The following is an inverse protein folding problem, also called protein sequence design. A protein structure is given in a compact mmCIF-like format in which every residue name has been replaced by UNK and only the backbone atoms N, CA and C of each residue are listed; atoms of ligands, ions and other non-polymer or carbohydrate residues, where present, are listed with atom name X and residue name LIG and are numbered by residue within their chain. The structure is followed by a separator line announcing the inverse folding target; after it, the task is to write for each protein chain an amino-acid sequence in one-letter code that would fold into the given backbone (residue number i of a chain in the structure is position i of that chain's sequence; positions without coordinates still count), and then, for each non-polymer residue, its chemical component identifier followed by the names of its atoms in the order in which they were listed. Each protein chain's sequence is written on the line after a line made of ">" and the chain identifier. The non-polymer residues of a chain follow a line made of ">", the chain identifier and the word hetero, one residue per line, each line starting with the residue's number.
data_IF_899046951369
#
_entry.id   IF_899046951369
#
_cell.length_a   1.000
_cell.length_b   1.000
_cell.length_c   1.000
_cell.angle_alpha   90.00
_cell.angle_beta   90.00
_cell.angle_gamma   90.00
#
_symmetry.space_group_name_H-M   'P 1'
#
loop_
_entity.id
_entity.type
_entity.pdbx_description
1 polymer ?
#
# COMPACT_ATOMS: atom_id res chain seq x y z
N UNK A 1 -17.62 -36.05 -41.82
CA UNK A 1 -17.80 -34.36 -40.78
C UNK A 1 -18.48 -33.44 -42.29
N UNK A 2 -19.26 -32.63 -41.75
CA UNK A 2 -19.38 -31.95 -42.65
C UNK A 2 -18.72 -30.19 -42.09
N UNK A 3 -18.56 -28.96 -43.01
CA UNK A 3 -17.73 -27.75 -42.97
C UNK A 3 -18.15 -27.59 -41.22
N UNK A 4 -19.18 -27.34 -41.13
CA UNK A 4 -19.92 -26.68 -39.91
C UNK A 4 -19.57 -27.30 -38.63
N UNK A 5 -19.56 -28.49 -38.94
CA UNK A 5 -19.14 -29.89 -37.55
C UNK A 5 -17.90 -29.31 -37.47
N UNK A 6 -16.36 -29.08 -38.47
CA UNK A 6 -15.58 -28.70 -37.83
C UNK A 6 -15.17 -27.35 -37.78
N UNK A 7 -15.95 -26.41 -38.14
CA UNK A 7 -15.72 -24.78 -37.58
C UNK A 7 -16.36 -25.07 -36.09
N UNK A 8 -17.11 -26.00 -35.65
CA UNK A 8 -18.06 -25.88 -34.42
C UNK A 8 -17.04 -26.39 -33.76
N UNK A 9 -16.27 -27.69 -34.19
CA UNK A 9 -15.36 -28.22 -33.44
C UNK A 9 -13.37 -27.29 -33.04
N UNK A 10 -13.32 -26.75 -34.26
CA UNK A 10 -12.59 -25.31 -34.23
C UNK A 10 -12.80 -24.22 -33.46
N UNK A 11 -13.98 -24.05 -33.34
CA UNK A 11 -14.04 -22.68 -31.81
C UNK A 11 -14.25 -23.53 -30.82
N UNK A 12 -14.98 -24.62 -30.47
CA UNK A 12 -15.08 -25.50 -29.29
C UNK A 12 -13.22 -25.31 -28.48
N UNK A 13 -12.14 -25.78 -29.38
CA UNK A 13 -11.10 -25.94 -29.09
C UNK A 13 -10.44 -24.95 -29.08
N UNK A 14 -10.08 -23.50 -29.84
CA UNK A 14 -10.02 -22.39 -29.67
C UNK A 14 -10.54 -21.76 -28.08
N UNK A 15 -11.74 -22.10 -27.55
CA UNK A 15 -12.38 -21.47 -26.53
C UNK A 15 -11.74 -21.65 -25.19
N UNK A 16 -11.28 -23.58 -25.21
CA UNK A 16 -11.04 -24.12 -24.18
C UNK A 16 -8.98 -23.82 -23.89
N UNK A 17 -8.53 -23.54 -25.28
CA UNK A 17 -7.17 -22.98 -25.40
C UNK A 17 -7.14 -21.70 -24.94
N UNK A 18 -7.88 -20.41 -25.07
CA UNK A 18 -7.88 -19.63 -24.68
C UNK A 18 -8.59 -19.18 -22.92
N UNK A 19 -9.27 -20.17 -22.54
CA UNK A 19 -9.09 -20.32 -21.10
C UNK A 19 -8.29 -20.34 -20.69
N UNK A 20 -7.54 -21.87 -20.95
CA UNK A 20 -6.40 -22.59 -20.40
C UNK A 20 -5.09 -21.68 -20.50
N UNK A 21 -4.74 -21.08 -21.34
CA UNK A 21 -3.91 -20.22 -21.40
C UNK A 21 -4.07 -18.80 -20.35
N UNK A 22 -5.09 -18.69 -19.94
CA UNK A 22 -5.61 -17.56 -18.77
C UNK A 22 -5.71 -16.79 -19.28
N UNK A 23 -7.24 -16.58 -20.35
CA UNK A 23 -7.29 -15.74 -21.47
C UNK A 23 -8.84 -15.42 -20.32
N UNK A 24 -9.53 -16.13 -19.93
CA UNK A 24 -10.49 -15.31 -18.47
C UNK A 24 -10.09 -14.40 -17.58
N UNK A 25 -8.96 -14.65 -16.72
CA UNK A 25 -8.23 -13.73 -15.97
C UNK A 25 -7.79 -12.84 -16.80
N UNK A 26 -6.99 -12.61 -18.23
CA UNK A 26 -7.01 -11.29 -18.75
C UNK A 26 -8.85 -10.28 -18.70
N UNK A 27 -9.53 -10.96 -18.82
CA UNK A 27 -10.78 -10.25 -19.03
C UNK A 27 -11.40 -9.92 -17.82
N UNK A 28 -11.39 -10.76 -16.91
CA UNK A 28 -11.44 -10.05 -15.46
C UNK A 28 -10.86 -9.19 -14.76
N UNK A 29 -9.19 -8.87 -14.94
CA UNK A 29 -8.44 -7.83 -15.20
C UNK A 29 -8.75 -6.87 -15.77
N UNK A 30 -9.15 -6.75 -17.21
CA UNK A 30 -9.68 -5.56 -18.34
C UNK A 30 -11.21 -5.57 -17.60
N UNK A 31 -12.21 -5.96 -17.22
CA UNK A 31 -13.28 -5.93 -16.42
C UNK A 31 -12.87 -4.74 -15.38
N UNK A 32 -12.01 -5.19 -14.07
CA UNK A 32 -11.30 -4.31 -13.22
C UNK A 32 -11.14 -3.08 -13.23
N UNK A 33 -9.93 -2.84 -14.49
CA UNK A 33 -9.61 -1.15 -14.84
C UNK A 33 -10.50 -0.98 -15.40
N UNK A 34 -11.35 -1.14 -16.47
CA UNK A 34 -12.47 -0.39 -16.65
C UNK A 34 -13.84 0.03 -16.01
N UNK A 35 -13.70 -0.67 -14.82
CA UNK A 35 -15.27 -0.54 -13.37
C UNK A 35 -14.06 0.63 -12.99
N UNK A 36 -12.54 0.51 -12.92
CA UNK A 36 -12.12 1.67 -11.57
C UNK A 36 -12.11 3.05 -12.39
N UNK A 37 -11.99 3.23 -14.01
CA UNK A 37 -11.75 4.67 -14.81
C UNK A 37 -13.41 4.91 -14.85
N UNK A 38 -14.32 4.38 -14.33
CA UNK A 38 -15.45 4.88 -14.53
C UNK A 38 -15.93 5.66 -13.28
N UNK A 39 -17.31 7.14 -13.53
CA UNK A 39 -17.36 7.57 -12.75
C UNK A 39 -18.39 6.77 -11.36
N UNK A 40 -17.65 6.62 -9.83
CA UNK A 40 -18.39 6.25 -9.17
C UNK A 40 -19.68 6.38 -9.20
N UNK A 41 -20.53 5.56 -8.74
CA UNK A 41 -22.04 5.36 -8.24
C UNK A 41 -22.36 5.42 -7.06
N UNK A 42 -23.44 5.38 -6.67
CA UNK A 42 -23.89 4.80 -4.96
C UNK A 42 -23.45 3.53 -4.70
N UNK A 43 -23.26 2.51 -5.49
CA UNK A 43 -22.87 1.00 -4.98
C UNK A 43 -21.31 0.82 -5.68
N UNK A 44 -20.84 1.87 -5.64
CA UNK A 44 -19.09 1.56 -6.35
C UNK A 44 -18.48 0.91 -5.26
N UNK A 45 -18.38 1.44 -3.70
CA UNK A 45 -17.72 1.36 -2.86
C UNK A 45 -17.75 -0.77 -2.82
N UNK A 46 -19.02 -0.90 -2.59
CA UNK A 46 -19.84 -2.19 -2.62
C UNK A 46 -18.72 -3.32 -3.98
N UNK A 47 -18.97 -2.70 -4.99
CA UNK A 47 -18.42 -3.12 -6.19
C UNK A 47 -17.16 -3.02 -5.99
N UNK A 48 -16.69 -2.22 -5.90
CA UNK A 48 -15.16 -2.34 -5.38
C UNK A 48 -14.54 -3.53 -4.67
N UNK A 49 -15.22 -3.58 -3.53
CA UNK A 49 -14.63 -4.87 -2.79
C UNK A 49 -14.66 -5.99 -3.17
N UNK A 50 -15.93 -6.46 -3.62
CA UNK A 50 -15.98 -7.34 -4.58
C UNK A 50 -15.02 -7.71 -5.71
N UNK A 51 -14.98 -6.63 -6.33
CA UNK A 51 -14.04 -7.32 -7.82
C UNK A 51 -12.55 -7.30 -7.52
N UNK A 52 -12.70 -6.45 -6.32
CA UNK A 52 -10.63 -6.57 -5.68
C UNK A 52 -10.41 -8.17 -4.97
N UNK A 53 -11.86 -8.65 -4.54
CA UNK A 53 -11.62 -9.93 -4.19
C UNK A 53 -11.33 -11.14 -5.21
N UNK A 54 -12.17 -10.77 -6.36
CA UNK A 54 -12.01 -11.55 -7.31
C UNK A 54 -10.98 -11.87 -7.99
N UNK A 55 -9.95 -10.04 -8.52
CA UNK A 55 -8.55 -10.18 -8.71
C UNK A 55 -7.90 -10.91 -8.43
N UNK A 56 -7.92 -11.04 -6.74
CA UNK A 56 -7.03 -11.56 -5.82
C UNK A 56 -6.78 -12.87 -5.99
N UNK A 57 -8.12 -13.39 -6.52
CA UNK A 57 -8.12 -14.56 -6.68
C UNK A 57 -7.63 -15.57 -8.30
N UNK A 58 -7.26 -14.41 -8.91
CA UNK A 58 -6.24 -14.44 -9.94
C UNK A 58 -4.96 -14.99 -9.91
N UNK A 59 -4.74 -16.09 -10.85
CA UNK A 59 -3.52 -17.36 -10.50
C UNK A 59 -2.33 -16.48 -11.37
N UNK A 60 -2.92 -15.69 -12.26
CA UNK A 60 -1.94 -14.79 -12.97
C UNK A 60 -1.14 -13.57 -12.17
N UNK A 61 -1.28 -12.99 -11.21
CA UNK A 61 -1.14 -12.02 -10.54
C UNK A 61 0.33 -12.21 -10.59
N UNK A 62 0.81 -10.64 -10.73
CA UNK A 62 2.08 -10.71 -10.59
C UNK A 62 2.98 -9.98 -9.22
N UNK A 63 4.22 -9.93 -8.55
CA UNK A 63 4.27 -8.92 -7.57
C UNK A 63 4.07 -7.47 -7.73
N UNK A 64 4.42 -7.06 -9.46
CA UNK A 64 4.55 -5.80 -9.87
C UNK A 64 3.09 -5.17 -10.06
N UNK A 65 2.07 -6.01 -10.78
CA UNK A 65 0.68 -5.96 -10.68
C UNK A 65 -0.20 -5.66 -9.41
N UNK A 66 0.43 -6.51 -7.93
CA UNK A 66 -0.20 -6.48 -7.19
C UNK A 66 0.43 -4.97 -6.54
N UNK A 67 1.28 -4.61 -6.28
CA UNK A 67 2.04 -3.69 -5.98
C UNK A 67 1.51 -2.23 -6.26
N UNK A 68 1.19 -2.31 -7.91
CA UNK A 68 0.99 -1.11 -8.84
C UNK A 68 -0.24 -0.99 -7.72
N UNK A 69 -1.64 -1.72 -8.45
CA UNK A 69 -2.74 -1.83 -7.33
C UNK A 69 -2.72 -1.54 -6.29
N UNK A 70 -2.29 -1.79 -5.52
CA UNK A 70 -2.37 -1.53 -3.83
C UNK A 70 -1.81 0.08 -3.54
N UNK A 71 -0.84 0.68 -4.30
CA UNK A 71 0.08 1.74 -4.19
C UNK A 71 -0.92 2.83 -4.89
N UNK A 72 -1.26 2.57 -5.91
CA UNK A 72 -2.84 3.10 -6.52
C UNK A 72 -3.96 3.73 -5.87
N UNK A 73 -4.19 3.01 -4.87
CA UNK A 73 -5.56 2.62 -3.97
C UNK A 73 -5.26 3.14 -3.02
N UNK A 74 -3.99 3.41 -2.10
CA UNK A 74 -3.35 4.30 -1.51
C UNK A 74 -3.76 5.65 -1.65
N UNK A 75 -2.72 5.69 -3.09
CA UNK A 75 -2.93 7.46 -3.61
C UNK A 75 -4.39 8.11 -3.68
N UNK A 76 -5.52 7.16 -3.87
CA UNK A 76 -6.87 7.55 -4.13
C UNK A 76 -7.49 7.42 -2.97
N UNK A 77 -6.89 7.34 -1.49
CA UNK A 77 -7.91 7.17 -0.51
C UNK A 77 -8.47 6.26 -0.17
N UNK A 78 -8.29 5.30 -0.99
CA UNK A 78 -8.93 3.81 -0.78
C UNK A 78 -7.95 2.69 0.05
N UNK A 79 -7.86 3.31 1.61
CA UNK A 79 -6.83 2.19 2.50
C UNK A 79 -7.40 1.21 3.00
N UNK A 80 -8.56 1.22 2.96
CA UNK A 80 -9.03 -0.30 3.56
C UNK A 80 -8.65 -1.36 2.36
N UNK A 81 -8.59 -1.01 1.07
CA UNK A 81 -8.41 -2.15 -0.47
C UNK A 81 -6.98 -2.36 -0.73
N UNK A 82 -6.37 -0.78 -0.20
CA UNK A 82 -5.05 -0.95 -0.52
C UNK A 82 -3.94 -1.99 0.76
N UNK A 83 -4.65 -1.55 2.11
CA UNK A 83 -4.11 -2.69 2.74
C UNK A 83 -4.55 -4.44 2.56
N UNK A 84 -5.35 -4.30 2.25
CA UNK A 84 -6.29 -5.59 1.75
C UNK A 84 -4.98 -6.27 1.06
N UNK A 85 -4.73 -5.15 0.01
CA UNK A 85 -3.97 -6.04 -0.98
C UNK A 85 -2.55 -6.20 -0.91
N UNK A 86 -1.75 -5.33 -0.23
CA UNK A 86 -0.76 -5.68 0.53
C UNK A 86 -0.08 -6.61 1.21
N UNK A 87 -1.33 -6.90 2.09
CA UNK A 87 -1.58 -8.01 3.45
C UNK A 87 -1.56 -9.40 1.88
N UNK A 88 -2.61 -9.16 1.28
CA UNK A 88 -2.21 -10.82 0.10
C UNK A 88 -1.14 -10.59 -0.47
N UNK A 89 -0.66 -9.32 -0.87
CA UNK A 89 0.81 -9.50 -1.50
C UNK A 89 2.59 -10.30 -0.66
N UNK A 90 1.79 -9.54 0.54
CA UNK A 90 2.95 -10.66 1.46
C UNK A 90 2.89 -11.52 1.50
N UNK A 91 1.59 -12.28 1.97
CA UNK A 91 1.04 -13.36 2.48
C UNK A 91 1.35 -14.57 0.97
N UNK A 92 1.40 -13.97 -0.07
CA UNK A 92 1.18 -14.73 -1.38
C UNK A 92 2.79 -14.36 -2.13
N UNK A 93 3.86 -13.57 -1.80
CA UNK A 93 5.17 -13.36 -2.31
C UNK A 93 6.06 -12.88 -1.44
N UNK A 94 6.25 -13.76 -0.32
CA UNK A 94 6.66 -13.01 0.39
C UNK A 94 8.36 -12.85 -0.14
N UNK A 95 9.19 -13.92 -0.57
CA UNK A 95 10.07 -13.87 -1.47
C UNK A 95 10.47 -12.60 -2.40
N UNK A 96 9.30 -11.24 -2.57
CA UNK A 96 9.76 -10.43 -3.02
C UNK A 96 8.93 -9.45 -2.17
N UNK A 97 9.26 -9.61 -1.11
CA UNK A 97 8.85 -8.09 -0.14
C UNK A 97 10.03 -7.37 0.18
N UNK A 98 10.09 -6.28 -0.20
CA UNK A 98 10.96 -5.26 0.16
C UNK A 98 10.77 -4.06 1.47
N UNK A 99 11.14 -3.21 1.46
CA UNK A 99 10.88 -1.99 2.78
C UNK A 99 9.92 -0.99 2.50
N UNK A 100 9.62 -0.82 1.08
CA UNK A 100 8.46 -0.34 0.42
C UNK A 100 7.61 -0.64 0.45
N UNK A 101 7.09 -1.91 0.52
CA UNK A 101 5.87 -2.90 0.65
C UNK A 101 5.64 -2.68 1.99
N UNK A 102 6.22 -3.28 3.11
CA UNK A 102 6.15 -2.62 4.18
C UNK A 102 6.18 -1.70 4.80
N UNK A 103 6.54 -0.33 4.23
CA UNK A 103 6.20 0.75 4.88
C UNK A 103 5.06 1.86 3.99
N UNK A 104 4.71 0.91 2.86
CA UNK A 104 3.34 1.53 2.20
C UNK A 104 2.20 0.62 2.55
N UNK A 105 2.54 -0.68 3.30
CA UNK A 105 1.33 -1.12 3.93
C UNK A 105 0.95 -0.81 5.29
N UNK A 106 2.36 -0.39 6.14
CA UNK A 106 2.14 0.23 7.53
C UNK A 106 0.78 1.85 7.00
N UNK A 107 1.04 2.70 6.10
CA UNK A 107 0.56 3.92 5.82
C UNK A 107 -0.63 3.64 5.41
N UNK A 108 -1.22 2.86 4.67
CA UNK A 108 -2.05 2.20 4.15
C UNK A 108 -2.93 1.67 5.32
N UNK A 109 -2.46 1.26 6.60
CA UNK A 109 -3.06 0.47 7.70
C UNK A 109 -3.16 1.79 8.46
N UNK A 110 -2.41 2.71 8.97
CA UNK A 110 -2.53 3.89 9.72
C UNK A 110 -3.60 4.35 9.36
N UNK A 111 -3.57 5.17 7.91
CA UNK A 111 -5.17 6.04 7.31
C UNK A 111 -6.20 4.97 7.70
N UNK A 112 -6.18 3.80 7.19
CA UNK A 112 -7.62 2.52 7.44
C UNK A 112 -7.88 2.91 9.08
N UNK A 113 -7.04 2.98 9.56
CA UNK A 113 -7.22 3.14 11.28
C UNK A 113 -7.57 4.47 11.80
N UNK A 114 -7.78 5.24 10.73
CA UNK A 114 -8.52 6.69 11.47
C UNK A 114 -6.95 7.56 11.78
N UNK A 115 -6.21 7.07 10.98
CA UNK A 115 -4.56 7.75 11.75
C UNK A 115 -4.53 7.74 13.19
N UNK A 116 -4.38 6.16 13.38
CA UNK A 116 -3.81 5.56 15.02
C UNK A 116 -3.38 4.60 14.75
N UNK A 117 -1.81 4.81 15.48
CA UNK A 117 -0.79 3.75 14.95
C UNK A 117 -1.64 2.57 16.58
N UNK A 118 -1.02 0.99 16.10
CA UNK A 118 -1.39 -0.35 16.77
C UNK A 118 -0.57 -0.96 16.62
N UNK A 119 0.03 -1.89 17.26
CA UNK A 119 1.05 -2.81 17.11
C UNK A 119 1.26 -3.27 15.88
N UNK A 120 0.33 -4.03 15.31
CA UNK A 120 0.66 -3.94 13.73
C UNK A 120 1.56 -3.18 12.98
N UNK A 121 0.47 -2.08 13.17
CA UNK A 121 1.19 -1.08 12.31
C UNK A 121 2.93 -0.72 12.69
N UNK A 122 3.01 -0.73 13.91
CA UNK A 122 4.35 -0.45 14.49
C UNK A 122 5.38 -1.68 14.36
N UNK A 123 4.90 -2.79 13.55
CA UNK A 123 5.56 -4.00 13.67
C UNK A 123 6.48 -4.20 12.09
N UNK A 124 4.87 -3.56 10.96
CA UNK A 124 5.55 -3.22 9.47
C UNK A 124 6.29 -2.39 9.53
N UNK A 125 6.67 -1.26 10.13
CA UNK A 125 7.46 0.09 10.20
C UNK A 125 8.97 -0.39 10.65
N UNK A 126 8.94 -1.53 11.97
CA UNK A 126 9.90 -2.74 12.51
C UNK A 126 10.31 -2.97 11.08
N UNK A 127 9.73 -4.07 10.35
CA UNK A 127 10.33 -4.77 9.22
C UNK A 127 10.73 -4.31 8.19
N UNK A 128 10.04 -3.27 7.80
CA UNK A 128 10.77 -2.14 6.42
C UNK A 128 11.83 -1.57 7.53
N UNK A 129 12.13 -1.17 8.23
CA UNK A 129 13.52 -0.65 9.06
C UNK A 129 14.17 -1.49 8.96
N UNK A 130 14.05 -3.00 8.91
CA UNK A 130 15.08 -3.93 9.46
C UNK A 130 15.81 -4.13 8.20
N UNK A 131 14.80 -4.07 6.75
CA UNK A 131 15.36 -4.54 5.32
C UNK A 131 15.82 -3.35 5.14
N UNK A 132 15.61 -1.96 5.22
CA UNK A 132 16.29 -0.82 5.16
C UNK A 132 16.14 0.39 5.98
N UNK A 133 17.20 0.38 7.20
CA UNK A 133 17.48 1.73 7.60
C UNK A 133 17.26 2.88 7.59
N UNK A 134 17.55 3.10 6.11
CA UNK A 134 17.29 4.64 5.74
C UNK A 134 15.88 4.82 4.75
N UNK A 135 14.85 3.76 4.79
CA UNK A 135 13.97 3.80 4.23
C UNK A 135 12.85 5.39 5.04
N UNK A 136 12.90 5.85 3.77
CA UNK A 136 12.49 7.71 4.41
C UNK A 136 10.91 7.68 5.14
N UNK A 137 10.41 6.73 4.08
CA UNK A 137 8.57 6.20 5.01
C UNK A 137 8.77 6.09 5.82
N UNK A 138 9.22 4.96 6.35
CA UNK A 138 8.97 4.16 7.55
C UNK A 138 9.53 5.27 8.89
N UNK A 139 10.67 5.99 7.92
CA UNK A 139 11.18 6.74 8.91
C UNK A 139 10.11 7.81 9.41
N UNK A 140 9.68 8.16 8.75
CA UNK A 140 8.62 9.87 8.65
C UNK A 140 7.81 8.81 9.64
N UNK A 141 7.26 7.52 9.65
CA UNK A 141 5.61 7.40 10.13
C UNK A 141 6.44 6.86 11.70
N UNK A 142 7.81 6.59 12.15
CA UNK A 142 8.07 5.93 13.03
C UNK A 142 8.14 7.03 14.16
N UNK A 143 9.17 7.95 13.23
CA UNK A 143 8.94 9.57 14.20
C UNK A 143 7.68 10.19 14.50
N UNK A 144 6.77 9.75 13.63
CA UNK A 144 5.45 10.26 14.08
C UNK A 144 5.03 9.39 15.08
N UNK A 145 4.84 8.28 15.67
CA UNK A 145 4.42 7.27 16.26
C UNK A 145 5.45 7.90 17.77
N UNK A 146 6.59 7.88 17.33
CA UNK A 146 7.55 8.24 18.83
C UNK A 146 6.98 9.87 19.25
N UNK A 147 6.71 10.64 18.68
CA UNK A 147 5.93 12.31 18.72
C UNK A 147 4.80 12.15 19.44
N UNK A 148 3.53 11.31 18.93
CA UNK A 148 2.22 11.32 19.87
C UNK A 148 2.32 10.61 20.26
N UNK A 149 4.12 9.80 21.17
CA UNK A 149 4.04 8.96 22.40
C UNK A 149 4.82 10.25 23.55
N UNK A 150 4.94 11.29 22.89
CA UNK A 150 6.31 12.06 23.73
C UNK A 150 7.49 12.03 23.96
N UNK A 151 7.68 11.07 22.80
CA UNK A 151 9.27 10.73 22.54
C UNK A 151 9.85 11.37 21.70
N UNK A 152 9.95 12.75 21.93
CA UNK A 152 10.56 13.89 21.20
C UNK A 152 11.68 13.67 20.42
N UNK A 153 12.72 13.48 21.50
CA UNK A 153 14.21 13.41 20.68
C UNK A 153 14.37 11.99 19.88
N UNK A 154 13.54 11.06 20.13
CA UNK A 154 13.71 9.44 18.81
C UNK A 154 12.62 10.34 17.79
N UNK A 155 11.74 10.79 17.89
CA UNK A 155 10.62 11.43 16.94
C UNK A 155 12.04 12.33 15.73
N UNK A 156 12.88 13.27 16.69
CA UNK A 156 13.77 13.86 15.47
C UNK A 156 14.96 13.15 15.18
N UNK A 157 15.31 12.08 15.58
CA UNK A 157 16.15 11.27 15.33
C UNK A 157 15.98 10.81 14.14
N UNK A 158 14.52 9.93 13.68
CA UNK A 158 13.78 9.09 13.11
C UNK A 158 13.50 10.48 11.74
N UNK A 159 13.44 11.54 11.75
CA UNK A 159 12.90 12.48 11.11
C UNK A 159 14.48 13.41 10.45
N UNK A 160 15.68 13.21 10.82
CA UNK A 160 16.87 13.73 10.76
C UNK A 160 17.09 12.86 9.42
N UNK A 161 16.99 11.60 9.87
CA UNK A 161 18.00 10.29 8.46
C UNK A 161 16.73 10.27 7.60
N UNK A 162 15.03 10.44 7.58
CA UNK A 162 14.43 10.46 6.72
C UNK A 162 14.78 11.80 5.77
N UNK A 163 14.78 13.13 6.27
CA UNK A 163 15.48 14.13 5.73
C UNK A 163 16.24 13.84 4.55
N UNK A 164 17.27 13.14 5.05
CA UNK A 164 18.39 12.80 4.37
C UNK A 164 18.17 11.64 3.20
N UNK A 165 17.14 11.00 3.33
CA UNK A 165 17.18 10.07 2.67
C UNK A 165 16.00 10.10 1.59
N UNK A 166 15.17 11.94 1.74
CA UNK A 166 13.80 11.94 0.67
C UNK A 166 14.17 12.70 -0.28
N UNK A 167 13.38 12.54 -1.23
CA UNK A 167 14.32 13.36 -2.20
C UNK A 167 13.44 14.66 -2.74
N UNK A 168 12.03 14.64 -2.62
CA UNK A 168 11.09 15.73 -2.43
C UNK A 168 11.19 16.58 -1.58
N UNK A 169 11.16 18.01 -2.35
CA UNK A 169 11.33 19.23 -1.76
C UNK A 169 10.27 19.53 -0.84
N UNK A 170 9.09 18.77 -1.31
CA UNK A 170 7.61 19.26 -0.67
C UNK A 170 7.62 18.00 0.74
N UNK A 171 8.35 17.01 0.32
CA UNK A 171 8.72 16.05 1.93
C UNK A 171 9.34 16.42 2.24
N UNK A 172 10.49 16.98 2.23
CA UNK A 172 11.26 17.65 3.10
C UNK A 172 10.89 18.90 3.66
N UNK A 173 9.96 19.92 3.21
CA UNK A 173 9.03 20.97 3.73
C UNK A 173 8.52 20.62 5.26
N UNK A 174 7.89 19.61 4.59
CA UNK A 174 6.82 18.57 5.24
C UNK A 174 7.33 18.27 6.80
N UNK A 175 8.48 17.45 6.64
CA UNK A 175 9.64 16.85 7.74
C UNK A 175 9.76 18.23 8.77
N UNK A 176 10.47 19.51 7.76
CA UNK A 176 10.67 20.51 8.59
C UNK A 176 10.15 21.09 10.06
N UNK A 177 8.33 21.01 8.78
CA UNK A 177 7.64 21.51 10.06
C UNK A 177 7.17 20.32 11.28
N UNK A 178 7.43 18.96 10.74
CA UNK A 178 7.10 18.28 12.01
C UNK A 178 7.77 18.75 13.01
N UNK A 179 9.33 18.15 12.53
CA UNK A 179 10.65 18.33 13.35
C UNK A 179 10.63 19.86 14.50
N UNK A 180 10.02 20.80 13.66
CA UNK A 180 10.13 22.16 14.51
C UNK A 180 8.75 21.89 15.65
N UNK A 181 8.22 21.10 15.61
CA UNK A 181 6.98 21.38 16.49
C UNK A 181 8.01 20.13 17.49
N UNK A 182 8.81 19.47 17.01
CA UNK A 182 8.94 18.40 18.14
C UNK A 182 10.14 19.36 19.26
N UNK A 183 10.58 19.89 18.49
CA UNK A 183 11.92 21.13 18.94
C UNK A 183 11.09 21.89 20.21
N UNK A 184 9.57 22.60 19.82
CA UNK A 184 8.73 23.19 20.69
C UNK A 184 8.56 22.64 21.71
N UNK A 185 7.94 21.67 21.63
CA UNK A 185 7.99 20.65 22.86
C UNK A 185 8.88 20.03 23.91
N UNK A 186 10.02 19.83 23.15
CA UNK A 186 11.18 19.91 24.08
C UNK A 186 11.96 21.12 24.99
N UNK A 187 11.37 22.10 24.32
CA UNK A 187 11.46 23.37 25.04
C UNK A 187 10.52 23.93 26.03
N UNK A 188 9.32 23.54 26.10
CA UNK A 188 7.88 23.47 26.59
C UNK A 188 8.34 22.26 28.15
N UNK A 189 8.80 21.28 27.78
CA UNK A 189 8.98 20.12 28.67
C UNK A 189 10.20 20.80 29.58
N UNK A 190 11.84 21.45 29.17
CA UNK A 190 12.53 21.95 29.79
C UNK A 190 11.85 23.19 30.64
N UNK A 191 11.55 24.02 30.00
CA UNK A 191 10.91 25.03 31.10
C UNK A 191 9.69 24.62 32.24
N UNK A 192 9.11 23.97 31.82
CA UNK A 192 8.43 23.66 33.25
C UNK A 192 9.09 22.56 34.17
N UNK A 193 10.29 21.74 33.84
CA UNK A 193 10.93 21.29 35.19
C UNK A 193 12.38 22.22 35.77
N UNK A 194 11.99 23.26 35.21
CA UNK A 194 13.16 24.15 35.90
C UNK A 194 12.44 25.00 36.46
N UNK A 195 10.67 25.26 37.06
CA UNK A 195 9.96 25.96 37.63
C UNK A 195 9.11 24.85 38.58
#
# INVERSE_FOLDING_TARGET
>A
MTNKTILFCVLIFSGFIYVFIGGLENIERKSFEAFYSSKPDLNFQNNLNKRIDNLLKIKSNTPSQLNLLATQLLADGRYSESSKVFNFYIDTYSDFVDSDIYSSFAESSYLNNKMKFNNNIVSLLDKSLFLDPSNHKALTMKGLFNFENGKFNDALKNWVIALENVDSDDQKKSLIIVMNSALKEIEINKNKNTN
#
